data_IF_872743665844
#
_entry.id   IF_872743665844
#
_cell.length_a   1.000
_cell.length_b   1.000
_cell.length_c   1.000
_cell.angle_alpha   90.00
_cell.angle_beta   90.00
_cell.angle_gamma   90.00
#
_symmetry.space_group_name_H-M   'P 1'
#
loop_
_entity.id
_entity.type
_entity.pdbx_description
1 polymer ?
#
# COMPACT_ATOMS: atom_id res chain seq x y z
N UNK A 1 -5.44 -22.96 8.17
CA UNK A 1 -6.77 -23.47 6.59
C UNK A 1 -5.63 -24.25 5.69
N UNK A 2 -4.82 -23.50 5.64
CA UNK A 2 -3.78 -24.10 4.02
C UNK A 2 -3.49 -25.83 4.46
N UNK A 3 -2.73 -26.62 5.38
CA UNK A 3 -2.40 -28.03 5.91
C UNK A 3 -3.97 -28.85 5.85
N UNK A 4 -4.99 -27.80 6.49
CA UNK A 4 -6.08 -28.57 6.16
C UNK A 4 -6.67 -29.24 4.87
N UNK A 5 -6.94 -28.17 4.07
CA UNK A 5 -6.86 -28.68 2.41
C UNK A 5 -5.81 -29.44 1.74
N UNK A 6 -4.72 -29.38 2.20
CA UNK A 6 -3.56 -30.61 1.89
C UNK A 6 -4.47 -32.07 2.63
N UNK A 7 -4.64 -32.01 3.60
CA UNK A 7 -4.66 -33.02 4.94
C UNK A 7 -6.32 -34.18 3.89
N UNK A 8 -7.25 -32.75 3.67
CA UNK A 8 -8.35 -33.48 3.46
C UNK A 8 -8.17 -33.76 1.91
N UNK A 9 -7.16 -33.14 1.04
CA UNK A 9 -7.20 -33.48 -0.45
C UNK A 9 -6.76 -35.41 -0.31
N UNK A 10 -5.50 -35.39 0.52
CA UNK A 10 -4.75 -36.77 0.83
C UNK A 10 -6.00 -37.53 1.29
N UNK A 11 -7.11 -37.18 2.15
CA UNK A 11 -7.55 -38.41 2.74
C UNK A 11 -8.99 -38.73 1.86
N UNK A 12 -9.05 -37.76 1.19
CA UNK A 12 -10.67 -37.87 0.34
C UNK A 12 -10.38 -38.20 -0.78
N UNK A 13 -9.44 -37.54 -1.81
CA UNK A 13 -9.11 -37.70 -2.99
C UNK A 13 -9.59 -37.12 -3.81
N UNK A 14 -10.35 -35.75 -3.14
CA UNK A 14 -11.09 -34.92 -4.04
C UNK A 14 -10.16 -33.86 -4.58
N UNK A 15 -10.40 -33.77 -5.64
CA UNK A 15 -9.57 -32.44 -6.45
C UNK A 15 -9.82 -31.24 -6.08
N UNK A 16 -10.94 -30.59 -5.94
CA UNK A 16 -11.46 -29.54 -5.48
C UNK A 16 -10.51 -29.29 -3.72
N UNK A 17 -10.45 -30.15 -3.35
CA UNK A 17 -8.97 -29.47 -1.95
C UNK A 17 -7.85 -29.61 -2.44
N UNK A 18 -7.28 -30.14 -3.35
CA UNK A 18 -5.66 -29.40 -3.87
C UNK A 18 -5.69 -28.72 -4.92
N UNK A 19 -6.76 -28.31 -5.51
CA UNK A 19 -7.09 -27.01 -6.07
C UNK A 19 -6.96 -25.91 -5.40
N UNK A 20 -7.90 -25.77 -4.18
CA UNK A 20 -7.98 -24.99 -3.25
C UNK A 20 -6.49 -24.80 -2.61
N UNK A 21 -5.99 -25.50 -2.23
CA UNK A 21 -4.66 -25.84 -1.49
C UNK A 21 -3.63 -24.60 -2.59
N UNK A 22 -3.43 -25.11 -3.74
CA UNK A 22 -2.78 -24.31 -4.74
C UNK A 22 -2.96 -22.96 -5.19
N UNK A 23 -4.15 -22.41 -5.22
CA UNK A 23 -5.02 -21.38 -4.95
C UNK A 23 -4.32 -20.83 -3.48
N UNK A 24 -4.33 -20.93 -2.59
CA UNK A 24 -3.90 -20.59 -1.34
C UNK A 24 -2.66 -20.15 -1.29
N UNK A 25 -1.76 -20.96 -1.81
CA UNK A 25 -0.13 -21.54 -2.18
C UNK A 25 0.32 -20.17 -3.10
N UNK A 26 -0.63 -20.09 -4.09
CA UNK A 26 -0.26 -18.76 -4.93
C UNK A 26 -0.68 -17.56 -4.56
N UNK A 27 -1.86 -17.37 -3.87
CA UNK A 27 -1.92 -16.03 -2.90
C UNK A 27 -0.84 -15.22 -2.57
N UNK A 28 -0.25 -16.35 -1.52
CA UNK A 28 0.74 -16.10 -0.83
C UNK A 28 2.33 -16.24 -1.55
N UNK A 29 2.59 -16.60 -2.48
CA UNK A 29 3.79 -17.00 -2.79
C UNK A 29 4.66 -15.77 -3.40
N UNK A 30 4.12 -14.58 -3.56
CA UNK A 30 4.85 -13.34 -3.84
C UNK A 30 5.66 -13.16 -2.54
N UNK A 31 4.97 -13.04 -1.59
CA UNK A 31 5.43 -12.59 -0.30
C UNK A 31 6.43 -13.45 0.43
N UNK A 32 6.23 -14.93 0.05
CA UNK A 32 7.12 -15.75 0.41
C UNK A 32 8.79 -15.92 -0.45
N UNK A 33 8.59 -15.80 -1.61
CA UNK A 33 9.43 -14.95 -2.31
C UNK A 33 10.43 -14.23 -2.28
N UNK A 34 9.63 -12.91 -1.76
CA UNK A 34 10.19 -11.85 -1.48
C UNK A 34 11.28 -12.23 0.04
N UNK A 35 10.33 -12.47 0.90
CA UNK A 35 10.99 -12.92 2.37
C UNK A 35 11.01 -14.12 2.98
N UNK A 36 11.68 -14.96 1.99
CA UNK A 36 11.81 -15.65 2.64
C UNK A 36 11.62 -16.85 4.26
N UNK A 37 12.77 -16.07 4.42
CA UNK A 37 13.60 -16.21 5.88
C UNK A 37 12.79 -15.67 6.70
N UNK A 38 11.94 -14.06 6.59
CA UNK A 38 11.01 -13.54 7.54
C UNK A 38 9.60 -14.59 7.70
N UNK A 39 8.99 -15.05 6.97
CA UNK A 39 7.93 -16.13 7.04
C UNK A 39 8.35 -16.97 8.03
N UNK A 40 9.47 -18.12 7.39
CA UNK A 40 9.92 -19.34 8.30
C UNK A 40 10.22 -18.60 9.91
N UNK A 41 10.87 -17.25 10.07
CA UNK A 41 11.20 -17.06 11.44
C UNK A 41 9.78 -16.63 12.25
N UNK A 42 9.06 -15.76 11.47
CA UNK A 42 7.83 -15.55 11.79
C UNK A 42 6.63 -16.97 12.44
N UNK A 43 6.79 -17.76 11.78
CA UNK A 43 6.38 -18.74 11.80
C UNK A 43 6.72 -19.45 12.72
N UNK A 44 8.27 -19.62 12.58
CA UNK A 44 9.06 -20.59 14.27
C UNK A 44 9.15 -19.58 15.88
N UNK A 45 8.59 -18.31 15.65
CA UNK A 45 8.18 -17.50 16.47
C UNK A 45 6.82 -17.88 17.02
N UNK A 46 5.89 -17.75 16.18
CA UNK A 46 4.39 -18.26 16.78
C UNK A 46 4.40 -19.57 17.44
N UNK A 47 5.35 -20.35 16.72
CA UNK A 47 4.78 -21.96 17.24
C UNK A 47 5.86 -22.16 18.46
N UNK A 48 6.71 -21.29 18.81
CA UNK A 48 7.79 -20.91 20.41
C UNK A 48 5.99 -20.61 20.93
N UNK A 49 6.10 -19.52 20.89
CA UNK A 49 4.95 -18.93 21.88
C UNK A 49 3.72 -19.55 22.17
N UNK A 50 3.43 -20.59 21.34
CA UNK A 50 2.02 -21.17 21.05
C UNK A 50 2.48 -22.54 22.25
N UNK A 51 3.74 -23.04 22.72
CA UNK A 51 3.96 -23.88 22.97
C UNK A 51 4.74 -23.62 24.50
N UNK A 52 4.35 -22.48 24.29
CA UNK A 52 4.76 -20.93 25.58
C UNK A 52 3.20 -20.56 26.42
N UNK A 53 2.75 -21.28 26.16
CA UNK A 53 1.27 -20.88 26.25
C UNK A 53 0.95 -20.30 27.50
N UNK A 54 1.77 -20.84 28.48
CA UNK A 54 1.76 -20.25 30.31
C UNK A 54 2.27 -18.45 30.06
N UNK A 55 3.54 -18.56 29.28
CA UNK A 55 4.14 -17.12 29.99
C UNK A 55 3.63 -15.70 28.45
N UNK A 56 2.66 -16.15 27.52
CA UNK A 56 2.36 -15.89 26.48
C UNK A 56 0.91 -15.88 26.06
N UNK A 57 0.41 -16.35 26.82
CA UNK A 57 -1.32 -16.42 26.58
C UNK A 57 -2.10 -14.92 26.83
N UNK A 58 -1.75 -14.45 27.70
CA UNK A 58 -2.35 -12.99 27.91
C UNK A 58 -2.17 -12.12 27.19
N UNK A 59 -0.95 -12.03 25.93
CA UNK A 59 -0.61 -11.35 24.77
C UNK A 59 -1.18 -12.03 23.37
N UNK A 60 -1.51 -13.42 23.60
CA UNK A 60 -1.78 -13.73 22.40
C UNK A 60 -3.54 -14.12 22.57
N UNK A 61 -4.26 -12.53 22.06
CA UNK A 61 -5.33 -13.22 22.51
C UNK A 61 -6.10 -12.58 20.71
N UNK A 62 -6.05 -13.64 20.13
CA UNK A 62 -6.61 -14.34 18.89
C UNK A 62 -7.93 -14.09 19.00
N UNK A 63 -8.45 -12.95 18.05
CA UNK A 63 -9.31 -12.76 18.11
C UNK A 63 -10.68 -13.53 17.56
N UNK A 64 -11.69 -14.42 18.43
CA UNK A 64 -12.44 -14.93 18.09
C UNK A 64 -13.72 -14.43 17.27
N UNK A 65 -13.03 -13.90 16.31
CA UNK A 65 -13.85 -13.68 15.38
C UNK A 65 -14.70 -14.00 14.72
N UNK A 66 -16.23 -14.46 15.62
CA UNK A 66 -17.73 -15.28 15.05
C UNK A 66 -18.04 -14.59 13.54
N UNK A 67 -17.97 -15.55 12.78
CA UNK A 67 -17.90 -14.88 11.49
C UNK A 67 -18.53 -14.43 11.12
N UNK A 68 -18.53 -12.78 10.53
CA UNK A 68 -19.94 -12.21 9.48
C UNK A 68 -18.60 -11.56 8.57
N UNK A 69 -19.23 -11.94 7.23
CA UNK A 69 -18.87 -12.36 6.31
C UNK A 69 -19.11 -10.48 5.90
N UNK A 70 -18.04 -9.74 6.06
CA UNK A 70 -17.78 -8.87 5.10
C UNK A 70 -16.33 -8.42 5.04
N UNK A 71 -16.15 -8.41 3.79
CA UNK A 71 -15.02 -7.96 2.80
C UNK A 71 -14.53 -6.72 3.25
N UNK A 72 -14.41 -5.92 4.35
CA UNK A 72 -14.01 -5.09 5.15
C UNK A 72 -12.65 -4.66 4.50
N UNK A 73 -12.71 -3.71 3.35
CA UNK A 73 -11.40 -2.97 3.04
C UNK A 73 -11.50 -2.38 3.96
N UNK A 74 -10.25 -2.25 4.68
CA UNK A 74 -9.86 -1.72 6.25
C UNK A 74 -9.71 -0.27 5.25
N UNK A 75 -11.25 0.66 5.93
CA UNK A 75 -11.05 1.67 5.28
C UNK A 75 -10.25 2.90 5.74
N UNK A 76 -9.05 3.19 4.25
CA UNK A 76 -8.21 3.97 4.90
C UNK A 76 -8.83 4.98 4.78
N UNK A 77 -8.08 6.48 5.75
CA UNK A 77 -8.75 7.36 6.21
C UNK A 77 -8.57 8.54 5.22
N UNK A 78 -8.19 7.95 4.03
CA UNK A 78 -7.66 9.08 3.01
C UNK A 78 -8.43 8.34 2.35
N UNK A 79 -9.72 9.39 1.19
CA UNK A 79 -9.76 9.05 0.09
C UNK A 79 -8.84 9.17 -1.29
N UNK A 80 -8.64 8.67 -2.34
CA UNK A 80 -8.02 9.30 -3.65
C UNK A 80 -8.86 9.28 -4.23
N UNK A 81 -8.81 10.63 -5.23
CA UNK A 81 -9.77 10.69 -6.12
C UNK A 81 -9.18 11.27 -7.16
N UNK A 82 -9.56 10.86 -9.02
CA UNK A 82 -8.80 11.44 -10.09
C UNK A 82 -9.79 12.50 -10.73
N UNK A 83 -9.14 13.07 -11.72
CA UNK A 83 -10.22 14.31 -12.40
C UNK A 83 -10.61 13.48 -13.79
N UNK A 84 -9.94 11.99 -14.11
CA UNK A 84 -9.91 11.28 -15.37
C UNK A 84 -9.96 10.43 -15.28
N UNK A 85 -10.34 9.20 -16.25
CA UNK A 85 -10.61 7.78 -16.25
C UNK A 85 -9.49 7.83 -17.44
N UNK A 86 -9.51 8.41 -18.43
CA UNK A 86 -8.26 7.53 -19.10
C UNK A 86 -7.74 9.11 -19.82
N UNK A 87 -6.67 9.08 -20.35
CA UNK A 87 -5.84 10.03 -21.25
C UNK A 87 -4.99 9.08 -22.46
N UNK A 88 -4.48 9.85 -23.49
CA UNK A 88 -3.29 9.50 -24.58
C UNK A 88 -2.17 10.16 -24.17
N UNK A 89 -0.81 9.71 -24.52
CA UNK A 89 0.35 10.04 -24.23
C UNK A 89 1.54 10.47 -25.90
N UNK A 90 1.32 11.12 -26.00
CA UNK A 90 2.60 11.38 -27.63
C UNK A 90 3.55 12.04 -26.69
N UNK A 91 4.61 11.45 -27.86
CA UNK A 91 5.95 12.88 -28.19
C UNK A 91 5.42 14.31 -28.19
N UNK A 92 4.48 14.73 -28.69
CA UNK A 92 4.18 15.97 -29.28
C UNK A 92 2.55 16.56 -27.84
N UNK A 93 2.24 15.30 -27.31
CA UNK A 93 1.27 15.57 -26.37
C UNK A 93 0.95 14.77 -25.27
N UNK A 94 2.06 15.52 -24.27
CA UNK A 94 2.19 15.51 -23.03
C UNK A 94 0.96 15.34 -22.16
N UNK A 95 0.43 14.45 -21.44
CA UNK A 95 -0.92 14.71 -20.05
C UNK A 95 -1.04 14.78 -18.98
N UNK A 96 -2.29 15.74 -18.53
CA UNK A 96 -1.77 16.31 -16.96
C UNK A 96 -3.53 16.03 -16.79
N UNK A 97 -3.43 15.96 -15.41
CA UNK A 97 -4.95 15.16 -14.53
C UNK A 97 -4.54 15.73 -13.06
N UNK A 98 -5.12 16.11 -12.60
CA UNK A 98 -5.41 16.67 -11.14
C UNK A 98 -5.84 15.47 -9.89
N UNK A 99 -5.25 15.34 -9.55
CA UNK A 99 -5.48 14.32 -7.88
C UNK A 99 -5.82 15.55 -7.05
N UNK A 100 -7.26 14.60 -6.17
CA UNK A 100 -7.48 15.13 -4.98
C UNK A 100 -7.85 13.91 -3.43
N UNK A 101 -7.04 14.53 -2.77
CA UNK A 101 -6.92 13.20 -1.32
C UNK A 101 -7.67 13.90 -0.67
N UNK A 102 -9.04 13.33 0.20
CA UNK A 102 -9.62 13.47 1.08
C UNK A 102 -9.58 12.78 2.47
N UNK A 103 -8.91 13.39 3.37
CA UNK A 103 -8.33 12.75 4.66
C UNK A 103 -9.23 13.49 5.85
N UNK A 104 -9.67 12.09 6.02
CA UNK A 104 -10.58 12.05 7.78
C UNK A 104 -9.97 12.96 9.18
N UNK A 105 -11.14 13.68 9.36
CA UNK A 105 -10.27 14.73 10.41
C UNK A 105 -10.14 13.79 11.78
N UNK A 106 -8.69 14.42 12.35
CA UNK A 106 -7.85 13.47 13.24
C UNK A 106 -7.00 12.99 12.66
N UNK A 107 -6.86 12.96 11.35
CA UNK A 107 -5.76 12.24 10.29
C UNK A 107 -4.63 13.61 9.42
N UNK A 108 -3.79 12.97 9.36
CA UNK A 108 -2.88 14.04 8.58
C UNK A 108 -2.01 13.09 7.55
N UNK A 109 -1.30 13.50 6.54
CA UNK A 109 -0.18 12.83 5.83
C UNK A 109 1.03 13.27 5.44
N UNK A 110 1.67 12.70 5.87
CA UNK A 110 3.31 13.07 5.19
C UNK A 110 3.37 13.92 3.94
N UNK A 111 4.09 15.50 3.73
CA UNK A 111 3.64 15.60 2.56
C UNK A 111 5.34 15.52 1.69
N UNK A 112 5.20 15.62 0.24
CA UNK A 112 6.24 15.26 -0.58
C UNK A 112 7.70 15.69 -0.46
N UNK A 113 7.26 17.06 0.36
CA UNK A 113 8.97 17.43 1.24
C UNK A 113 8.56 17.40 2.62
N UNK A 114 8.96 16.23 3.74
CA UNK A 114 8.83 16.74 4.65
C UNK A 114 9.52 17.65 5.63
N UNK A 115 10.38 18.13 5.35
CA UNK A 115 11.60 18.65 5.44
C UNK A 115 12.36 18.40 6.35
N UNK A 116 13.69 18.64 6.73
CA UNK A 116 15.00 18.12 7.41
C UNK A 116 14.76 17.78 8.59
N UNK A 117 13.64 17.79 9.26
CA UNK A 117 13.48 17.23 11.16
C UNK A 117 14.17 15.64 10.71
N UNK A 118 14.43 15.31 12.27
CA UNK A 118 14.82 14.17 12.31
C UNK A 118 13.18 13.33 12.15
N UNK A 119 12.33 13.67 12.40
CA UNK A 119 11.15 12.49 12.27
C UNK A 119 10.84 12.88 10.64
N UNK A 120 10.91 13.87 9.99
CA UNK A 120 10.72 13.79 8.97
C UNK A 120 11.57 12.86 8.03
N UNK A 121 12.81 12.52 8.21
CA UNK A 121 13.12 10.81 7.84
C UNK A 121 12.55 9.81 8.48
N UNK A 122 12.41 9.57 9.21
CA UNK A 122 11.43 8.15 9.38
C UNK A 122 10.32 8.26 8.89
N UNK A 123 9.21 9.45 8.13
CA UNK A 123 8.24 9.09 7.54
C UNK A 123 8.39 8.63 5.73
N UNK A 124 7.16 7.84 5.26
CA UNK A 124 6.84 7.52 4.75
C UNK A 124 6.29 9.17 3.52
N UNK A 125 6.76 9.68 2.57
CA UNK A 125 6.17 10.95 2.40
C UNK A 125 5.19 10.80 0.92
N UNK A 126 4.61 11.79 0.63
CA UNK A 126 3.25 11.66 -0.16
C UNK A 126 3.77 11.78 -1.52
N UNK A 127 3.78 10.28 -2.57
CA UNK A 127 4.46 10.45 -4.04
C UNK A 127 3.85 9.63 -4.40
N UNK A 128 3.18 10.33 -5.52
CA UNK A 128 3.00 9.77 -7.69
C UNK A 128 3.80 9.63 -8.09
N UNK A 129 3.44 8.37 -8.99
CA UNK A 129 4.20 7.70 -9.95
C UNK A 129 3.94 6.19 -10.28
N UNK A 130 4.36 5.95 -11.11
CA UNK A 130 4.50 4.24 -11.61
C UNK A 130 4.51 3.28 -10.34
N UNK A 131 3.72 2.40 -10.45
CA UNK A 131 3.29 0.88 -9.65
C UNK A 131 4.08 0.09 -10.53
N UNK A 132 4.09 0.01 -11.63
CA UNK A 132 4.31 -0.97 -12.49
C UNK A 132 4.22 -0.33 -14.12
N UNK A 133 4.95 -1.13 -15.22
CA UNK A 133 5.27 -0.41 -16.64
C UNK A 133 6.31 0.34 -16.53
N UNK A 134 6.65 0.76 -18.02
CA UNK A 134 7.37 1.69 -18.55
C UNK A 134 7.14 2.71 -19.55
N UNK A 135 7.80 3.12 -20.02
CA UNK A 135 7.61 4.37 -21.59
C UNK A 135 6.99 5.37 -20.92
N UNK A 136 6.66 5.97 -20.06
CA UNK A 136 6.21 7.22 -19.38
C UNK A 136 7.55 7.48 -18.41
N UNK A 137 7.51 9.36 -18.04
CA UNK A 137 7.92 9.73 -16.87
C UNK A 137 6.58 10.72 -16.78
N UNK A 138 6.76 10.47 -15.05
CA UNK A 138 5.70 11.17 -14.46
C UNK A 138 6.17 12.22 -13.51
N UNK A 139 5.59 13.32 -13.29
CA UNK A 139 6.08 14.55 -12.52
C UNK A 139 4.43 15.00 -11.70
N UNK A 140 4.89 15.41 -10.56
CA UNK A 140 3.91 15.76 -9.49
C UNK A 140 4.35 17.16 -8.73
N UNK A 141 3.07 18.05 -8.95
CA UNK A 141 3.40 19.81 -8.61
C UNK A 141 2.41 19.72 -7.09
N UNK A 142 3.37 18.83 -6.20
CA UNK A 142 2.59 18.62 -5.07
C UNK A 142 2.85 20.47 -4.40
N UNK A 143 1.40 20.10 -3.99
CA UNK A 143 1.27 22.07 -2.85
C UNK A 143 2.36 21.32 -1.65
N UNK A 144 3.02 22.84 -0.88
CA UNK A 144 3.48 22.85 0.12
C UNK A 144 2.90 22.55 1.54
N UNK A 145 3.47 21.17 2.36
CA UNK A 145 2.80 21.16 3.37
C UNK A 145 2.66 22.18 4.85
N UNK A 146 2.36 22.00 5.47
CA UNK A 146 1.84 22.67 6.71
C UNK A 146 2.91 21.41 7.98
N UNK A 147 3.55 22.57 8.86
CA UNK A 147 4.33 22.28 9.89
C UNK A 147 3.80 21.88 11.00
N UNK A 148 4.01 20.58 11.09
CA UNK A 148 3.42 19.69 12.51
C UNK A 148 4.79 19.13 13.12
N UNK A 149 4.30 18.69 14.59
CA UNK A 149 5.61 18.20 15.08
C UNK A 149 5.78 19.42 16.16
N UNK A 150 6.88 18.52 17.69
CA UNK A 150 6.76 19.60 18.56
C UNK A 150 8.62 19.17 18.53
N UNK A 151 9.13 20.00 19.21
CA UNK A 151 10.53 19.89 19.29
C UNK A 151 11.01 18.50 19.70
N UNK A 152 10.22 17.99 20.73
CA UNK A 152 10.38 16.93 21.48
C UNK A 152 10.32 15.65 20.61
N UNK A 153 9.81 15.46 19.04
CA UNK A 153 9.20 14.61 18.35
C UNK A 153 9.64 14.37 17.56
N UNK A 154 10.20 15.65 16.98
CA UNK A 154 10.91 16.71 15.78
C UNK A 154 9.58 17.17 15.09
N UNK A 155 10.08 18.02 14.29
CA UNK A 155 8.70 18.45 13.28
C UNK A 155 8.89 17.93 11.71
N UNK A 156 7.80 17.93 11.21
CA UNK A 156 7.63 17.67 9.77
C UNK A 156 6.64 18.12 8.95
N UNK A 157 6.69 18.24 7.70
CA UNK A 157 5.36 19.21 6.83
C UNK A 157 4.45 17.74 6.89
N UNK A 158 2.92 18.01 6.70
CA UNK A 158 2.18 17.33 6.50
C UNK A 158 1.00 18.44 5.87
N UNK A 159 -0.18 17.16 5.17
CA UNK A 159 -1.73 17.79 4.95
C UNK A 159 -2.73 17.23 5.83
N UNK A 160 -3.49 17.92 5.64
CA UNK A 160 -5.14 18.02 6.55
C UNK A 160 -6.36 18.01 5.58
N UNK A 161 -7.15 17.56 5.78
CA UNK A 161 -8.97 17.69 5.08
C UNK A 161 -8.53 17.60 3.89
N UNK A 162 -8.63 18.12 2.90
CA UNK A 162 -8.02 18.05 1.72
C UNK A 162 -7.21 18.67 0.72
N UNK A 163 -6.35 17.89 -0.14
CA UNK A 163 -4.99 18.17 -0.79
C UNK A 163 -5.45 18.12 -1.99
N UNK A 164 -5.18 18.68 -3.41
CA UNK A 164 -5.42 18.72 -4.44
C UNK A 164 -4.06 18.97 -5.33
N UNK A 165 -3.64 17.79 -6.55
CA UNK A 165 -1.70 18.55 -6.73
C UNK A 165 -2.48 17.87 -8.47
N UNK A 166 -1.47 18.49 -9.23
CA UNK A 166 -1.44 18.19 -10.78
C UNK A 166 -0.36 17.21 -10.78
N UNK A 167 -1.01 16.23 -12.22
CA UNK A 167 0.36 15.49 -12.26
C UNK A 167 0.06 15.24 -13.81
N UNK A 168 1.59 15.49 -14.47
CA UNK A 168 1.81 16.19 -15.50
C UNK A 168 2.71 14.50 -16.04
N UNK A 169 2.61 13.94 -17.32
CA UNK A 169 3.00 12.96 -17.56
C UNK A 169 3.08 13.19 -19.34
N UNK A 170 4.85 12.49 -19.66
CA UNK A 170 5.14 12.51 -20.92
C UNK A 170 5.81 11.07 -21.20
N UNK A 171 5.79 10.84 -22.35
CA UNK A 171 6.26 9.53 -22.95
C UNK A 171 7.67 9.37 -22.93
N UNK A 172 7.90 8.75 -22.39
CA UNK A 172 9.85 8.57 -22.11
C UNK A 172 10.08 7.03 -22.27
N UNK A 173 10.26 6.39 -23.19
CA UNK A 173 10.71 5.41 -24.56
C UNK A 173 11.94 4.75 -23.10
N UNK A 174 11.95 3.78 -22.25
CA UNK A 174 12.69 2.75 -21.78
C UNK A 174 12.65 3.84 -20.22
N UNK A 175 11.98 4.53 -19.83
CA UNK A 175 11.52 4.97 -18.49
C UNK A 175 10.33 4.02 -17.93
N UNK A 176 10.61 3.74 -16.51
CA UNK A 176 9.52 2.96 -15.87
C UNK A 176 10.33 2.05 -14.91
N UNK A 177 8.88 1.63 -14.02
CA UNK A 177 9.64 0.44 -12.99
C UNK A 177 10.13 -1.16 -13.68
N UNK A 178 8.80 -1.03 -14.48
CA UNK A 178 9.34 -2.68 -15.21
C UNK A 178 8.67 -2.61 -16.70
N UNK A 179 8.89 -3.83 -17.09
CA UNK A 179 7.91 -4.02 -18.67
C UNK A 179 6.70 -4.14 -18.33
N UNK A 180 5.75 -3.92 -19.27
CA UNK A 180 4.73 -3.75 -19.17
C UNK A 180 3.73 -2.49 -19.10
N UNK A 181 2.51 -3.07 -19.57
CA UNK A 181 1.58 -1.50 -19.64
C UNK A 181 1.70 -0.91 -18.18
N UNK A 182 1.99 0.98 -17.93
CA UNK A 182 2.03 1.72 -17.33
C UNK A 182 0.77 1.73 -16.01
N UNK A 183 0.65 1.31 -14.91
CA UNK A 183 -0.14 1.69 -13.53
C UNK A 183 0.34 2.84 -12.75
N UNK A 184 -0.09 3.81 -12.93
CA UNK A 184 -0.40 4.84 -11.70
C UNK A 184 -0.54 4.58 -10.48
N UNK A 185 0.07 4.92 -9.38
CA UNK A 185 -0.71 5.16 -7.91
C UNK A 185 -0.07 6.62 -7.32
N UNK A 186 -0.51 6.34 -6.34
CA UNK A 186 -0.64 7.14 -4.68
C UNK A 186 -0.03 6.41 -3.73
N UNK A 187 1.41 6.55 -3.51
CA UNK A 187 1.89 5.81 -1.96
C UNK A 187 1.87 7.31 -1.13
N UNK A 188 1.98 7.03 0.50
CA UNK A 188 1.34 7.56 1.47
C UNK A 188 1.45 7.04 2.21
N UNK A 189 1.55 7.98 3.45
CA UNK A 189 1.15 7.20 4.76
C UNK A 189 0.42 8.33 5.44
N UNK A 190 -0.71 7.95 6.41
CA UNK A 190 -1.62 8.58 7.41
C UNK A 190 -1.39 8.19 8.52
N UNK A 191 -1.30 9.84 9.23
CA UNK A 191 -0.87 9.37 11.04
C UNK A 191 -1.96 10.41 11.74
N UNK A 192 -2.37 9.63 12.98
CA UNK A 192 -3.17 10.58 13.59
C UNK A 192 -1.90 10.96 14.41
N UNK A 193 -2.44 11.73 15.49
CA UNK A 193 -1.52 12.75 16.79
C UNK A 193 -0.49 11.48 17.51
N UNK A 194 -1.36 10.93 17.47
CA UNK A 194 -0.31 9.07 18.53
C UNK A 194 0.39 8.14 17.77
N UNK A 195 -0.19 7.78 16.38
CA UNK A 195 0.00 6.89 15.54
C UNK A 195 0.46 6.88 14.41
N UNK A 196 1.19 6.30 13.40
CA UNK A 196 1.04 6.11 11.94
C UNK A 196 0.60 5.16 11.38
N UNK A 197 -0.09 4.97 10.40
CA UNK A 197 -0.86 3.32 10.17
C UNK A 197 0.75 3.20 8.93
N UNK A 198 0.39 1.92 8.02
CA UNK A 198 1.28 1.77 7.42
C UNK A 198 1.16 2.09 6.48
N UNK A 199 2.23 2.18 5.56
CA UNK A 199 2.23 3.33 4.19
C UNK A 199 1.52 2.26 3.16
N UNK A 200 0.32 3.07 2.59
CA UNK A 200 -0.57 2.27 1.44
C UNK A 200 -0.08 2.94 0.06
N UNK A 201 0.07 2.38 -1.23
CA UNK A 201 -0.11 2.97 -2.37
C UNK A 201 -1.50 2.40 -3.12
N UNK A 202 -2.21 3.79 -3.50
CA UNK A 202 -3.23 3.40 -4.06
C UNK A 202 -3.29 3.40 -5.59
N UNK A 203 -3.82 2.71 -6.27
CA UNK A 203 -3.66 2.59 -7.68
C UNK A 203 -4.60 3.49 -8.42
N UNK A 204 -4.41 4.49 -9.19
CA UNK A 204 -5.00 5.04 -9.74
C UNK A 204 -5.27 4.18 -11.23
N UNK A 205 -7.21 4.30 -11.09
CA UNK A 205 -7.81 3.65 -11.79
C UNK A 205 -7.94 4.32 -13.32
N UNK A 206 -7.42 4.79 -14.46
CA UNK A 206 -6.70 5.46 -15.42
C UNK A 206 -6.60 4.69 -16.38
N UNK A 207 -7.27 4.69 -17.70
CA UNK A 207 -6.92 4.14 -18.52
C UNK A 207 -5.22 5.04 -19.24
N UNK A 208 -4.82 4.59 -19.56
CA UNK A 208 -3.52 4.96 -20.60
C UNK A 208 -2.93 4.40 -21.63
N UNK A 209 -3.32 5.01 -22.76
CA UNK A 209 -2.67 5.03 -24.14
C UNK A 209 -1.48 5.39 -24.02
N UNK A 210 -0.31 4.84 -24.60
CA UNK A 210 0.79 5.46 -25.12
C UNK A 210 0.89 4.94 -26.99
N UNK A 211 1.47 6.62 -27.70
CA UNK A 211 1.24 6.28 -28.84
C UNK A 211 2.24 7.25 -29.55
#
# INVERSE_FOLDING_TARGET
MLHALIELAHRTGEPRFAQRAAKLMQSISATLAEHPLGTINSTRALLTMLARRDRYHELLDFATNDGSDSLERTQSPVAVLVSTDAFSVSDDAPASFKVAMEIEPGYHIVAADPGEGEAAKSLYPLRAGLISGQDIAVYADYPQGEAMGTEAVGRFNAHSGRVEFDIAIEKAPGIGASPGKPVLGVSFQACSDTECLQPQTVRLDIEITIE
#
